data_IF_777706575488
#
_entry.id   IF_777706575488
#
_cell.length_a   1.000
_cell.length_b   1.000
_cell.length_c   1.000
_cell.angle_alpha   90.00
_cell.angle_beta   90.00
_cell.angle_gamma   90.00
#
_symmetry.space_group_name_H-M   'P 1'
#
loop_
_entity.id
_entity.type
_entity.pdbx_description
1 polymer ?
#
# COMPACT_ATOMS: atom_id res chain seq x y z
N UNK A 1 -7.11 -12.86 28.12
CA UNK A 1 -6.45 -13.02 27.12
C UNK A 1 -5.58 -13.11 27.40
N UNK A 2 -4.41 -14.12 26.50
CA UNK A 2 -3.19 -13.65 27.30
C UNK A 2 -1.96 -12.61 26.12
N UNK A 3 -1.90 -12.12 26.81
CA UNK A 3 -0.97 -10.50 26.09
C UNK A 3 0.64 -11.63 26.07
N UNK A 4 0.39 -11.84 24.89
CA UNK A 4 1.72 -12.65 24.60
C UNK A 4 2.69 -12.07 24.80
N UNK A 5 3.58 -11.94 25.97
CA UNK A 5 5.20 -11.03 25.86
C UNK A 5 5.72 -11.71 25.05
N UNK A 6 6.48 -10.80 24.08
CA UNK A 6 7.35 -11.10 23.03
C UNK A 6 8.40 -11.64 23.95
N UNK A 7 8.97 -12.35 23.03
CA UNK A 7 10.75 -13.03 23.89
C UNK A 7 11.53 -12.45 22.71
N UNK A 8 12.98 -12.37 22.90
CA UNK A 8 14.12 -12.35 21.79
C UNK A 8 14.05 -13.04 20.55
N UNK A 9 13.59 -13.14 19.83
CA UNK A 9 14.01 -14.62 18.80
C UNK A 9 12.51 -14.38 18.35
N UNK A 10 11.26 -14.48 19.15
CA UNK A 10 9.93 -14.75 18.58
C UNK A 10 9.75 -14.35 17.00
N UNK A 11 8.65 -14.95 16.28
CA UNK A 11 8.12 -14.42 15.40
C UNK A 11 7.41 -13.51 15.09
N UNK A 12 7.45 -12.36 14.39
CA UNK A 12 6.50 -11.06 14.08
C UNK A 12 6.17 -11.02 12.82
N UNK A 13 4.82 -10.76 12.13
CA UNK A 13 5.02 -10.53 10.90
C UNK A 13 5.23 -8.29 11.34
N UNK A 14 5.81 -8.31 10.10
CA UNK A 14 5.69 -7.07 9.70
C UNK A 14 6.47 -6.23 8.49
N UNK A 15 6.17 -5.25 7.99
CA UNK A 15 6.59 -4.93 6.36
C UNK A 15 8.00 -4.55 6.63
N UNK A 16 8.56 -5.19 5.62
CA UNK A 16 10.08 -4.83 5.14
C UNK A 16 10.23 -4.20 4.38
N UNK A 17 11.26 -3.01 4.50
CA UNK A 17 11.54 -2.18 3.56
C UNK A 17 12.11 -2.86 2.23
N UNK A 18 12.73 -3.75 2.24
CA UNK A 18 13.53 -4.51 1.32
C UNK A 18 12.97 -5.23 0.01
N UNK A 19 11.87 -6.33 0.59
CA UNK A 19 10.84 -7.27 0.23
C UNK A 19 10.04 -5.91 -0.41
N UNK A 20 9.52 -5.68 0.56
CA UNK A 20 7.96 -4.19 -0.13
C UNK A 20 6.90 -5.33 0.16
N UNK A 21 6.72 -6.32 1.02
CA UNK A 21 6.08 -7.36 1.57
C UNK A 21 6.35 -7.39 2.75
N UNK A 22 4.72 -7.68 3.56
CA UNK A 22 4.47 -8.16 4.75
C UNK A 22 4.95 -9.65 4.91
N UNK A 23 5.74 -9.72 5.50
CA UNK A 23 6.13 -11.05 5.89
C UNK A 23 7.03 -11.42 7.26
N UNK A 24 7.47 -12.78 7.76
CA UNK A 24 7.14 -12.85 9.16
C UNK A 24 9.13 -12.66 9.15
N UNK A 25 9.51 -11.60 10.57
CA UNK A 25 10.29 -11.49 10.93
C UNK A 25 10.90 -12.07 12.49
N UNK A 26 12.08 -11.86 12.66
CA UNK A 26 12.59 -12.40 14.02
C UNK A 26 12.88 -11.03 14.78
N UNK A 27 12.43 -11.14 16.18
CA UNK A 27 12.76 -9.51 17.14
C UNK A 27 13.74 -9.92 17.46
N UNK A 28 14.43 -8.48 17.48
CA UNK A 28 16.06 -9.05 17.22
C UNK A 28 16.65 -7.90 18.17
N UNK A 29 15.53 -7.00 18.88
CA UNK A 29 15.74 -5.83 19.56
C UNK A 29 14.61 -5.77 20.35
N UNK A 30 14.35 -5.35 21.92
CA UNK A 30 13.35 -4.68 22.29
C UNK A 30 13.96 -3.65 23.39
N UNK A 31 12.96 -3.10 24.07
CA UNK A 31 13.50 -1.70 24.56
C UNK A 31 12.04 -1.55 25.65
N UNK A 32 12.01 -1.77 26.69
CA UNK A 32 11.23 -1.20 27.94
C UNK A 32 9.61 -2.37 27.51
N UNK A 33 9.99 -3.22 27.14
CA UNK A 33 9.18 -4.39 26.54
C UNK A 33 8.51 -4.19 25.29
N UNK A 34 8.73 -3.40 24.21
CA UNK A 34 8.13 -3.07 23.26
C UNK A 34 9.48 -3.20 22.11
N UNK A 35 8.88 -3.89 21.24
CA UNK A 35 9.77 -4.35 19.48
C UNK A 35 10.75 -3.06 19.08
N UNK A 36 11.63 -3.33 18.62
CA UNK A 36 11.96 -1.85 18.56
C UNK A 36 12.64 -2.35 16.89
N UNK A 37 13.72 -3.21 17.01
CA UNK A 37 14.30 -3.88 15.65
C UNK A 37 13.82 -5.39 15.47
N UNK A 38 13.46 -5.73 14.17
CA UNK A 38 13.37 -7.11 13.75
C UNK A 38 14.49 -7.19 12.67
N UNK A 39 14.58 -8.59 12.50
CA UNK A 39 14.94 -9.20 11.12
C UNK A 39 14.33 -10.18 10.18
N UNK A 40 14.15 -9.92 8.99
CA UNK A 40 13.50 -10.27 8.44
C UNK A 40 13.68 -11.64 7.70
N UNK A 41 12.83 -12.75 8.00
CA UNK A 41 13.75 -14.13 7.87
C UNK A 41 13.75 -14.25 6.44
N UNK A 42 13.00 -13.52 5.38
CA UNK A 42 13.60 -13.70 3.81
C UNK A 42 14.95 -13.39 3.01
N UNK A 43 15.20 -11.86 3.68
CA UNK A 43 16.32 -11.08 2.75
C UNK A 43 17.41 -10.90 4.20
N UNK A 44 17.32 -11.04 5.40
CA UNK A 44 17.92 -10.80 6.18
C UNK A 44 18.81 -9.73 6.97
N UNK A 45 17.86 -8.90 6.55
CA UNK A 45 17.96 -7.19 6.83
C UNK A 45 17.56 -7.15 7.97
N UNK A 46 17.99 -6.20 8.62
CA UNK A 46 17.81 -5.44 10.06
C UNK A 46 16.90 -4.30 9.62
N UNK A 47 15.50 -3.87 10.03
CA UNK A 47 15.39 -2.76 10.19
C UNK A 47 14.17 -2.29 11.32
N UNK A 48 13.94 -0.87 11.52
CA UNK A 48 12.61 -0.79 12.96
C UNK A 48 11.43 -1.62 12.44
N UNK A 49 10.45 -1.96 13.69
CA UNK A 49 9.96 -2.29 13.41
C UNK A 49 8.33 -1.08 13.44
N UNK A 50 7.61 -1.58 12.55
CA UNK A 50 6.57 -1.07 12.24
C UNK A 50 4.89 -1.33 12.14
N UNK A 51 4.93 -2.32 13.22
CA UNK A 51 3.71 -2.40 13.76
C UNK A 51 2.61 -2.81 12.60
N UNK A 52 3.01 -3.71 11.63
CA UNK A 52 2.55 -4.17 10.35
C UNK A 52 1.81 -3.11 9.63
N UNK A 53 2.31 -1.57 9.87
CA UNK A 53 1.87 -0.57 9.10
C UNK A 53 2.78 -0.45 7.90
N UNK A 54 2.01 -1.17 7.02
CA UNK A 54 2.99 -0.74 5.64
C UNK A 54 2.61 0.26 5.01
N UNK A 55 3.64 0.84 4.88
CA UNK A 55 4.25 2.45 5.16
C UNK A 55 2.86 3.05 4.36
N UNK A 56 2.01 4.13 5.09
CA UNK A 56 1.11 5.13 4.17
C UNK A 56 1.21 5.43 3.02
N UNK A 57 0.07 5.32 2.24
CA UNK A 57 0.86 5.71 0.96
C UNK A 57 0.01 7.37 1.03
N UNK A 58 0.96 7.83 1.47
CA UNK A 58 0.55 9.73 0.72
C UNK A 58 -0.06 9.80 -0.23
N UNK A 59 -1.17 10.60 -0.05
CA UNK A 59 -1.82 10.96 -1.28
C UNK A 59 -0.95 11.62 -2.00
N UNK A 60 -0.56 10.80 -3.55
CA UNK A 60 0.22 11.24 -4.51
C UNK A 60 -0.41 12.29 -5.58
N UNK A 61 -0.84 13.93 -4.64
CA UNK A 61 -1.62 14.26 -5.86
C UNK A 61 -0.65 15.99 -6.36
N UNK A 62 -0.49 15.69 -6.96
CA UNK A 62 -0.42 16.45 -8.43
C UNK A 62 -1.30 15.80 -9.62
N UNK A 63 -1.17 14.22 -9.69
CA UNK A 63 -1.96 14.12 -10.83
C UNK A 63 -3.18 13.61 -10.71
N UNK A 64 -3.58 13.30 -9.96
CA UNK A 64 -5.30 13.28 -10.02
C UNK A 64 -6.07 14.51 -9.93
N UNK A 65 -5.45 15.98 -10.06
CA UNK A 65 -5.55 17.27 -10.16
C UNK A 65 -5.61 17.11 -12.02
N UNK A 66 -4.77 16.45 -12.80
CA UNK A 66 -4.39 16.09 -14.02
C UNK A 66 -5.40 16.05 -14.77
N UNK A 67 -5.71 14.90 -14.73
CA UNK A 67 -7.12 14.14 -14.75
C UNK A 67 -8.51 14.35 -14.84
N UNK A 68 -8.60 15.32 -13.23
CA UNK A 68 -9.97 15.80 -13.25
C UNK A 68 -9.63 17.05 -14.40
N UNK A 69 -8.54 17.65 -14.55
CA UNK A 69 -8.74 19.00 -16.05
C UNK A 69 -8.91 18.59 -16.84
N UNK A 70 -8.32 17.44 -17.84
CA UNK A 70 -8.40 16.93 -18.88
C UNK A 70 -9.99 15.99 -19.62
N UNK A 71 -10.47 15.81 -17.63
CA UNK A 71 -12.26 15.12 -17.94
C UNK A 71 -12.90 16.83 -18.36
N UNK A 72 -12.27 17.50 -17.31
CA UNK A 72 -12.78 18.71 -17.35
C UNK A 72 -12.75 19.87 -18.63
N UNK A 73 -11.81 19.63 -19.40
CA UNK A 73 -11.66 20.36 -20.59
C UNK A 73 -12.05 19.14 -21.63
N UNK A 74 -12.14 18.05 -21.60
CA UNK A 74 -13.40 16.95 -22.17
C UNK A 74 -14.70 17.53 -22.31
N UNK A 75 -15.04 18.53 -22.74
CA UNK A 75 -16.70 18.77 -22.65
C UNK A 75 -17.04 17.43 -23.67
N UNK A 76 -18.47 16.59 -23.17
CA UNK A 76 -19.09 15.71 -24.05
C UNK A 76 -19.35 16.44 -25.33
N UNK A 77 -19.09 15.78 -26.35
CA UNK A 77 -19.70 16.51 -27.78
C UNK A 77 -21.03 16.13 -27.74
N UNK A 78 -21.42 17.78 -28.22
CA UNK A 78 -22.84 17.47 -27.84
C UNK A 78 -23.88 16.37 -28.95
N UNK A 79 -24.70 15.15 -28.38
CA UNK A 79 -25.90 15.12 -29.07
C UNK A 79 -26.11 15.43 -30.05
N UNK A 80 -25.76 15.48 -31.36
CA UNK A 80 -26.31 15.67 -32.62
C UNK A 80 -26.59 14.43 -33.38
N UNK A 81 -28.11 14.56 -33.99
CA UNK A 81 -29.42 13.88 -33.63
C UNK A 81 -28.98 12.55 -34.79
N UNK A 82 -29.77 11.44 -34.59
CA UNK A 82 -30.09 10.22 -34.96
C UNK A 82 -30.12 10.50 -37.05
N UNK A 83 -29.79 9.88 -37.76
CA UNK A 83 -29.61 9.20 -39.27
C UNK A 83 -30.04 8.52 -39.58
N UNK A 84 -31.00 8.65 -40.66
CA UNK A 84 -32.56 7.25 -41.20
C UNK A 84 -31.83 6.08 -41.78
N UNK A 85 -32.47 4.84 -41.02
CA UNK A 85 -31.55 3.67 -41.57
C UNK A 85 -32.27 3.50 -42.88
N UNK A 86 -31.17 2.96 -44.27
CA UNK A 86 -31.53 2.11 -45.82
C UNK A 86 -31.93 1.26 -45.40
N UNK A 87 -33.50 1.21 -46.05
CA UNK A 87 -33.90 0.09 -46.03
C UNK A 87 -33.76 -0.70 -47.16
N UNK A 88 -33.68 -1.64 -46.98
CA UNK A 88 -33.05 -2.66 -48.05
C UNK A 88 -33.91 -3.37 -49.17
N UNK A 89 -33.87 -2.80 -50.37
CA UNK A 89 -34.86 -3.40 -51.50
C UNK A 89 -34.80 -4.72 -51.84
#
# INVERSE_FOLDING_TARGET
MVEQEYRLGDLIDDYCLRCKLLLNHAIASMMDGQVVKVICQTCLTEHAYRHGEGGKKKPSHPRATLFDQVLAQAAPVAATPEAPKPKKR
#
